data_IF_193154844101
#
_entry.id   IF_193154844101
#
_cell.length_a   1.000
_cell.length_b   1.000
_cell.length_c   1.000
_cell.angle_alpha   90.00
_cell.angle_beta   90.00
_cell.angle_gamma   90.00
#
_symmetry.space_group_name_H-M   'P 1'
#
loop_
_entity.id
_entity.type
_entity.pdbx_description
1 polymer ?
#
# COMPACT_ATOMS: atom_id res chain seq x y z
N UNK A 1 -27.50 -1.77 -5.76
CA UNK A 1 -27.27 -0.39 -4.75
C UNK A 1 -27.49 -0.98 -3.40
N UNK A 2 -28.87 -1.30 -2.82
CA UNK A 2 -29.40 -1.64 -1.59
C UNK A 2 -28.64 -2.60 -0.48
N UNK A 3 -27.98 -3.53 -1.41
CA UNK A 3 -27.08 -4.93 -1.09
C UNK A 3 -25.67 -4.05 -0.59
N UNK A 4 -24.97 -3.30 -1.61
CA UNK A 4 -23.99 -3.01 -1.34
C UNK A 4 -23.90 -1.73 -0.40
N UNK A 5 -25.05 -0.84 -0.32
CA UNK A 5 -24.97 -0.03 1.02
C UNK A 5 -25.43 -0.95 2.46
N UNK A 6 -25.89 -2.13 2.35
CA UNK A 6 -25.91 -3.24 3.64
C UNK A 6 -24.82 -3.57 4.09
N UNK A 7 -23.83 -3.91 2.96
CA UNK A 7 -22.56 -4.67 2.72
C UNK A 7 -21.71 -3.50 3.08
N UNK A 8 -21.70 -2.45 3.50
CA UNK A 8 -20.57 -1.59 3.30
C UNK A 8 -19.89 -0.77 1.99
N UNK A 9 -20.03 -1.85 0.59
CA UNK A 9 -19.21 -1.65 -0.03
C UNK A 9 -19.84 -1.03 -1.35
N UNK A 10 -20.20 0.05 -1.01
CA UNK A 10 -20.87 0.93 -1.59
C UNK A 10 -20.10 1.45 -3.07
N UNK A 11 -18.95 2.11 -2.31
CA UNK A 11 -18.21 3.05 -3.13
C UNK A 11 -17.07 1.85 -4.07
N UNK A 12 -16.88 0.25 -3.62
CA UNK A 12 -16.33 -0.38 -4.90
C UNK A 12 -17.33 -0.67 -6.00
N UNK A 13 -18.96 -0.55 -5.85
CA UNK A 13 -20.02 -0.38 -6.24
C UNK A 13 -19.95 0.56 -7.34
N UNK A 14 -19.41 1.88 -6.83
CA UNK A 14 -19.80 3.05 -7.59
C UNK A 14 -17.70 2.93 -8.48
N UNK A 15 -17.38 2.77 -7.82
CA UNK A 15 -15.55 2.79 -8.99
C UNK A 15 -15.90 2.04 -10.40
N UNK A 16 -16.51 0.68 -9.80
CA UNK A 16 -16.69 -0.25 -10.89
C UNK A 16 -18.15 0.11 -12.32
N UNK A 17 -18.82 0.79 -11.86
CA UNK A 17 -19.93 1.40 -12.41
C UNK A 17 -19.36 2.64 -13.26
N UNK A 18 -18.85 3.41 -12.60
CA UNK A 18 -18.42 5.04 -13.04
C UNK A 18 -17.47 4.66 -14.55
N UNK A 19 -16.45 3.83 -14.59
CA UNK A 19 -15.56 3.24 -15.76
C UNK A 19 -16.54 2.90 -16.35
N UNK A 20 -17.74 2.55 -16.97
CA UNK A 20 -18.43 2.52 -17.69
C UNK A 20 -18.73 3.74 -18.66
N UNK A 21 -18.63 5.07 -18.14
CA UNK A 21 -18.92 6.07 -18.88
C UNK A 21 -17.44 7.10 -18.52
N UNK A 22 -17.17 8.15 -19.83
CA UNK A 22 -16.45 9.14 -18.89
C UNK A 22 -16.59 10.31 -18.18
N UNK A 23 -18.21 10.26 -18.24
CA UNK A 23 -18.71 11.86 -17.66
C UNK A 23 -19.18 10.83 -15.90
N UNK A 24 -18.99 9.55 -15.97
CA UNK A 24 -19.18 9.13 -14.37
C UNK A 24 -18.37 8.88 -14.34
N UNK A 25 -16.78 8.42 -14.68
CA UNK A 25 -15.84 8.62 -13.91
C UNK A 25 -14.99 10.10 -13.37
N UNK A 26 -15.32 10.75 -14.24
CA UNK A 26 -15.22 12.70 -14.03
C UNK A 26 -15.67 12.97 -12.77
N UNK A 27 -17.14 11.94 -12.45
CA UNK A 27 -18.41 12.32 -11.23
C UNK A 27 -17.49 11.51 -10.02
N UNK A 28 -17.02 10.51 -10.18
CA UNK A 28 -16.37 9.63 -9.72
C UNK A 28 -15.35 10.15 -8.89
N UNK A 29 -14.74 10.62 -9.72
CA UNK A 29 -12.98 11.43 -9.52
C UNK A 29 -13.73 12.78 -8.53
N UNK A 30 -14.75 13.73 -8.74
CA UNK A 30 -15.03 14.26 -8.03
C UNK A 30 -15.42 14.71 -6.96
N UNK A 31 -16.50 13.53 -6.50
CA UNK A 31 -16.35 12.44 -5.14
C UNK A 31 -15.32 12.12 -4.09
N UNK A 32 -14.40 11.94 -5.02
CA UNK A 32 -12.68 11.59 -4.04
C UNK A 32 -12.23 12.96 -3.55
N UNK A 33 -12.23 14.14 -4.24
CA UNK A 33 -11.74 15.38 -3.92
C UNK A 33 -12.87 15.42 -2.24
N UNK A 34 -13.91 15.36 -2.08
CA UNK A 34 -14.45 15.06 -0.66
C UNK A 34 -14.19 14.12 0.18
N UNK A 35 -12.78 14.09 0.10
CA UNK A 35 -12.18 12.70 0.85
C UNK A 35 -12.69 12.69 2.41
N UNK A 36 -12.70 13.90 3.23
CA UNK A 36 -12.36 14.06 4.37
C UNK A 36 -14.14 13.56 4.98
N UNK A 37 -14.85 13.72 4.06
CA UNK A 37 -16.95 13.36 3.86
C UNK A 37 -16.77 12.15 3.66
N UNK A 38 -15.86 11.88 2.62
CA UNK A 38 -16.10 9.99 2.41
C UNK A 38 -15.82 9.34 3.77
N UNK A 39 -14.21 9.40 4.41
CA UNK A 39 -13.83 9.18 5.48
C UNK A 39 -14.89 8.97 6.80
N UNK A 40 -15.50 10.12 7.01
CA UNK A 40 -16.46 10.09 8.03
C UNK A 40 -17.85 9.18 7.79
N UNK A 41 -18.59 9.04 6.47
CA UNK A 41 -19.11 8.02 6.33
C UNK A 41 -19.08 6.75 5.89
N UNK A 42 -17.46 6.07 4.93
CA UNK A 42 -17.75 5.18 4.65
C UNK A 42 -17.34 4.10 6.12
N UNK A 43 -17.73 2.96 5.83
CA UNK A 43 -17.60 2.02 6.69
C UNK A 43 -16.17 2.01 7.05
N UNK A 44 -15.58 1.61 8.25
CA UNK A 44 -14.25 1.42 9.01
C UNK A 44 -13.78 -0.28 8.55
N UNK A 45 -15.13 -1.09 8.42
CA UNK A 45 -14.76 -2.44 8.44
C UNK A 45 -15.37 -2.94 7.69
N UNK A 46 -15.07 -3.33 6.61
CA UNK A 46 -15.87 -4.56 5.24
C UNK A 46 -15.25 -5.84 5.30
N UNK A 47 -15.63 -6.54 4.32
CA UNK A 47 -15.73 -7.38 4.02
C UNK A 47 -14.04 -8.02 2.80
N UNK A 48 -14.26 -6.93 2.12
CA UNK A 48 -12.99 -6.93 1.59
C UNK A 48 -12.39 -5.40 0.74
N UNK A 49 -10.76 -5.14 -0.01
CA UNK A 49 -10.73 -4.36 -0.37
C UNK A 49 -10.40 -4.97 -1.63
N UNK A 50 -10.93 -4.25 -2.99
CA UNK A 50 -10.22 -4.35 -3.97
C UNK A 50 -9.88 -3.45 -4.70
N UNK A 51 -8.79 -3.55 -5.32
CA UNK A 51 -7.94 -2.81 -6.21
C UNK A 51 -8.23 -2.01 -7.62
N UNK A 52 -9.30 -1.72 -8.30
CA UNK A 52 -9.91 -1.77 -9.21
C UNK A 52 -9.33 -0.96 -10.19
N UNK A 53 -8.50 0.18 -10.18
CA UNK A 53 -8.09 1.37 -10.75
C UNK A 53 -7.46 1.76 -10.18
N UNK A 54 -6.65 3.32 -10.82
CA UNK A 54 -6.19 3.98 -10.27
C UNK A 54 -6.34 5.02 -9.21
N UNK A 55 -7.89 5.01 -9.19
CA UNK A 55 -8.91 6.09 -8.12
C UNK A 55 -9.12 5.39 -6.97
N UNK A 56 -8.76 3.62 -6.76
CA UNK A 56 -8.46 2.71 -5.56
C UNK A 56 -8.24 3.58 -4.93
N UNK A 57 -6.78 3.96 -5.02
CA UNK A 57 -5.70 4.60 -4.08
C UNK A 57 -6.07 6.17 -3.33
N UNK A 58 -7.25 6.55 -3.58
CA UNK A 58 -7.58 7.68 -3.18
C UNK A 58 -8.72 7.50 -2.03
N UNK A 59 -8.96 6.23 -2.07
CA UNK A 59 -9.98 5.85 -1.19
C UNK A 59 -10.02 5.81 0.31
N UNK A 60 -10.97 6.04 1.32
CA UNK A 60 -11.14 6.42 2.78
C UNK A 60 -10.07 5.02 3.38
N UNK A 61 -10.06 4.46 2.70
CA UNK A 61 -9.35 3.07 3.16
C UNK A 61 -8.10 3.06 3.66
N UNK A 62 -7.39 3.46 2.25
CA UNK A 62 -5.91 3.95 2.37
C UNK A 62 -5.30 5.26 2.96
N UNK A 63 -6.48 6.32 3.03
CA UNK A 63 -5.78 7.17 3.79
C UNK A 63 -6.23 7.04 5.38
N UNK A 64 -6.51 6.21 5.81
CA UNK A 64 -6.98 5.75 7.37
C UNK A 64 -5.62 4.98 7.10
N UNK A 65 -5.12 3.85 6.68
CA UNK A 65 -4.36 2.95 7.27
C UNK A 65 -2.74 4.30 6.94
N UNK A 66 -2.74 5.33 5.84
CA UNK A 66 -1.79 6.27 6.08
C UNK A 66 -1.58 7.22 6.84
N UNK A 67 -2.74 7.21 7.97
CA UNK A 67 -2.79 7.60 9.43
C UNK A 67 -2.40 6.81 9.91
N UNK A 68 -2.85 5.91 10.56
CA UNK A 68 -2.52 4.69 11.51
C UNK A 68 -0.82 4.43 11.03
N UNK A 69 -0.13 4.40 9.96
CA UNK A 69 1.30 4.27 9.98
C UNK A 69 2.08 5.55 10.75
N UNK A 70 1.57 6.91 10.95
CA UNK A 70 2.44 7.74 12.00
C UNK A 70 1.78 7.23 13.32
N UNK A 71 1.19 6.36 13.78
CA UNK A 71 1.01 5.57 15.28
C UNK A 71 1.96 4.42 14.99
N UNK A 72 2.53 3.60 14.23
CA UNK A 72 3.53 2.58 14.45
C UNK A 72 4.76 2.94 14.69
N UNK A 73 5.52 2.16 15.46
CA UNK A 73 6.32 1.98 15.92
C UNK A 73 7.21 1.19 15.59
N UNK A 74 8.22 1.59 14.70
CA UNK A 74 9.25 0.54 14.29
C UNK A 74 10.62 0.49 15.01
N UNK A 75 11.59 -0.07 14.85
CA UNK A 75 12.89 -0.15 15.50
C UNK A 75 14.06 -1.19 14.73
N UNK A 76 15.35 -0.38 15.16
CA UNK A 76 16.12 -1.02 15.02
C UNK A 76 16.78 -0.89 13.27
N UNK A 77 16.78 -2.21 12.30
CA UNK A 77 16.66 -1.97 10.95
C UNK A 77 15.47 -2.93 10.10
N UNK A 78 14.88 -2.12 9.64
CA UNK A 78 13.32 -2.86 9.27
C UNK A 78 13.43 -2.44 7.32
N UNK A 79 13.09 -4.46 7.13
CA UNK A 79 13.06 -4.38 6.25
C UNK A 79 11.52 -4.07 5.16
N UNK A 80 11.11 -3.07 4.48
CA UNK A 80 9.71 -2.79 3.56
C UNK A 80 10.06 -3.84 2.19
N UNK A 81 9.05 -4.85 2.21
CA UNK A 81 8.90 -5.82 0.61
C UNK A 81 8.01 -5.81 0.57
N UNK A 82 7.61 -5.90 -0.93
CA UNK A 82 6.95 -6.90 -1.76
C UNK A 82 6.97 -7.57 -1.81
N UNK A 83 8.11 -8.21 -1.57
CA UNK A 83 8.46 -9.90 -1.83
C UNK A 83 8.79 -10.49 -0.23
N UNK A 84 8.54 -12.21 -0.73
CA UNK A 84 8.89 -12.71 0.31
C UNK A 84 10.12 -12.25 1.25
N UNK A 85 10.00 -13.21 2.99
CA UNK A 85 11.18 -13.03 3.50
C UNK A 85 12.37 -13.11 2.94
N UNK A 86 13.77 -11.96 3.45
CA UNK A 86 14.84 -13.15 3.16
C UNK A 86 15.39 -13.56 3.93
N UNK A 87 16.06 -14.64 3.63
CA UNK A 87 17.20 -15.75 4.33
C UNK A 87 18.38 -14.26 4.91
N UNK A 88 18.15 -15.07 6.73
CA UNK A 88 19.61 -14.20 7.46
C UNK A 88 18.89 -13.29 8.28
N UNK A 89 19.50 -12.51 8.90
CA UNK A 89 19.34 -12.12 10.35
C UNK A 89 20.43 -10.36 9.96
N UNK A 90 20.05 -10.12 8.75
CA UNK A 90 20.47 -8.55 8.23
C UNK A 90 19.16 -7.60 8.90
N UNK A 91 18.24 -8.28 8.90
CA UNK A 91 17.03 -7.47 9.56
C UNK A 91 16.29 -7.64 10.83
N UNK A 92 16.53 -6.73 11.47
CA UNK A 92 15.68 -6.91 12.87
C UNK A 92 13.88 -7.01 12.65
N UNK A 93 13.64 -6.44 11.81
CA UNK A 93 12.15 -6.33 11.21
C UNK A 93 11.76 -6.89 9.58
N UNK A 94 10.81 -7.54 9.20
CA UNK A 94 10.66 -7.79 7.88
C UNK A 94 8.84 -7.51 7.87
N UNK A 95 8.48 -6.02 7.42
CA UNK A 95 7.22 -5.45 6.98
C UNK A 95 7.19 -5.64 5.75
N UNK A 96 5.88 -6.45 5.33
CA UNK A 96 4.97 -6.18 3.90
C UNK A 96 4.62 -4.66 3.56
N UNK A 97 4.94 -4.34 1.82
CA UNK A 97 4.66 -3.17 1.53
C UNK A 97 3.05 -3.60 0.49
N UNK A 98 1.90 -3.49 0.37
CA UNK A 98 1.38 -3.56 -0.22
C UNK A 98 1.03 -1.99 -0.55
N UNK A 99 0.78 -1.81 -2.21
CA UNK A 99 -0.05 -1.03 -2.97
C UNK A 99 -1.42 -0.97 -2.61
N UNK A 100 -2.12 -0.10 -2.23
CA UNK A 100 -2.03 1.84 -2.59
C UNK A 100 -1.37 1.78 -0.88
N UNK A 101 -1.69 0.66 -0.07
CA UNK A 101 -1.62 0.98 1.47
C UNK A 101 -0.05 1.49 2.04
N UNK A 102 1.07 1.20 1.27
CA UNK A 102 2.32 1.02 1.84
C UNK A 102 2.71 -0.30 2.79
N UNK A 103 3.64 0.59 3.64
CA UNK A 103 3.99 -0.70 5.11
C UNK A 103 3.13 -1.15 5.60
N UNK A 104 3.28 -2.40 6.18
CA UNK A 104 2.87 -2.72 7.32
C UNK A 104 3.69 -3.96 8.12
N UNK A 105 3.21 -4.16 9.32
CA UNK A 105 3.73 -5.18 9.76
C UNK A 105 3.23 -6.51 9.71
N UNK A 106 3.41 -8.02 9.28
CA UNK A 106 3.56 -8.81 8.69
C UNK A 106 2.07 -9.35 9.59
N UNK A 107 2.17 -9.63 11.04
CA UNK A 107 0.61 -9.86 11.76
C UNK A 107 -0.29 -8.95 11.67
N UNK A 108 -0.29 -7.83 10.45
CA UNK A 108 -1.49 -6.93 10.05
C UNK A 108 -1.89 -7.58 9.31
N UNK A 109 -1.80 -8.63 8.39
CA UNK A 109 -1.68 -9.48 6.81
C UNK A 109 -3.14 -9.38 6.86
N UNK A 110 -3.65 -10.30 7.62
CA UNK A 110 -5.07 -10.80 8.00
C UNK A 110 -6.26 -9.74 8.22
N UNK A 111 -5.69 -8.29 8.59
CA UNK A 111 -6.72 -7.69 8.99
C UNK A 111 -7.10 -6.84 7.91
N UNK A 112 -8.29 -6.40 7.93
CA UNK A 112 -8.78 -5.13 6.89
C UNK A 112 -8.16 -3.87 6.90
N UNK A 113 -8.24 -3.40 6.35
CA UNK A 113 -8.31 -3.66 4.57
C UNK A 113 -6.66 -4.45 3.95
N UNK A 114 -5.38 -4.85 4.62
CA UNK A 114 -4.87 -5.20 4.38
C UNK A 114 -4.54 -6.39 3.61
N UNK A 115 -5.91 -7.44 3.88
CA UNK A 115 -6.31 -8.55 3.00
C UNK A 115 -6.82 -8.04 1.81
N UNK A 116 -5.84 -7.32 1.29
CA UNK A 116 -6.22 -6.79 -0.19
C UNK A 116 -6.44 -7.61 -1.26
N UNK A 117 -7.56 -7.67 -2.31
CA UNK A 117 -7.12 -8.00 -3.48
C UNK A 117 -6.42 -7.30 -4.36
N UNK A 118 -5.04 -7.21 -5.15
CA UNK A 118 -4.63 -6.30 -5.52
C UNK A 118 -4.61 -6.97 -6.60
N UNK A 119 -4.45 -6.11 -8.25
CA UNK A 119 -3.68 -7.10 -9.43
C UNK A 119 -2.03 -7.41 -9.47
N UNK A 120 -1.73 -8.39 -10.10
CA UNK A 120 -0.20 -8.29 -10.07
C UNK A 120 0.48 -7.38 -10.57
N UNK A 121 -0.65 -6.90 -11.52
CA UNK A 121 0.39 -5.19 -11.83
C UNK A 121 -0.92 -4.06 -11.21
N UNK A 122 0.13 -3.47 -10.44
CA UNK A 122 -0.97 -2.39 -9.54
C UNK A 122 -0.21 -1.28 -10.95
N UNK A 123 -1.11 -0.26 -10.60
CA UNK A 123 -1.48 0.87 -11.16
C UNK A 123 -0.08 1.64 -10.68
N UNK A 124 0.24 3.09 -11.71
CA UNK A 124 1.43 3.84 -11.20
C UNK A 124 0.68 4.47 -9.99
N UNK A 125 -0.19 5.16 -9.57
CA UNK A 125 -1.04 5.66 -8.23
C UNK A 125 -1.04 4.91 -7.04
N UNK A 126 -1.76 3.35 -7.32
CA UNK A 126 -1.29 2.75 -6.62
C UNK A 126 0.54 2.38 -5.57
N UNK A 127 1.03 2.52 -6.42
CA UNK A 127 2.82 2.48 -6.17
C UNK A 127 3.23 4.00 -5.47
N UNK A 128 2.38 5.03 -6.04
CA UNK A 128 2.98 6.44 -5.57
C UNK A 128 2.19 6.47 -3.93
N UNK A 129 1.06 5.34 -4.05
CA UNK A 129 0.34 6.33 -2.68
C UNK A 129 1.50 5.26 -1.34
N UNK A 130 1.60 3.68 -2.33
CA UNK A 130 2.48 2.84 -0.99
C UNK A 130 3.60 3.58 -0.69
N UNK A 131 4.43 4.67 -1.89
CA UNK A 131 5.85 5.27 -1.45
C UNK A 131 5.22 6.48 -0.53
N UNK A 132 4.01 7.24 -0.82
CA UNK A 132 3.65 7.95 0.62
C UNK A 132 3.69 7.28 2.06
N UNK A 133 3.38 6.34 2.15
CA UNK A 133 2.98 5.49 2.82
C UNK A 133 4.29 5.13 3.63
N UNK A 134 5.09 4.85 2.72
CA UNK A 134 6.90 4.35 3.04
C UNK A 134 7.24 5.91 4.07
N UNK A 135 6.85 7.07 3.30
CA UNK A 135 7.61 8.49 3.75
C UNK A 135 6.79 8.86 5.27
N UNK A 136 5.57 8.34 5.08
CA UNK A 136 4.93 8.88 7.23
C UNK A 136 4.95 7.81 7.60
N UNK A 137 5.81 6.70 6.79
CA UNK A 137 5.98 5.67 8.24
C UNK A 137 7.79 5.85 8.80
N UNK A 138 8.79 6.30 7.67
CA UNK A 138 9.79 6.91 8.46
C UNK A 138 10.03 8.38 9.19
N UNK A 139 9.28 8.71 8.85
CA UNK A 139 8.52 10.29 9.51
C UNK A 139 8.12 10.36 10.85
N UNK A 140 7.47 9.16 11.28
CA UNK A 140 7.18 8.86 12.19
C UNK A 140 8.22 7.91 13.79
N UNK A 141 9.60 7.20 12.45
CA UNK A 141 10.66 6.65 12.95
C UNK A 141 11.34 7.25 12.64
N UNK A 142 12.13 8.43 13.14
CA UNK A 142 13.60 9.02 12.55
C UNK A 142 14.85 8.01 13.21
N UNK A 143 14.86 7.88 14.10
CA UNK A 143 16.01 6.66 14.69
C UNK A 143 15.82 5.25 14.02
N UNK A 144 14.74 4.42 12.88
CA UNK A 144 14.72 3.42 12.67
C UNK A 144 15.40 3.49 11.62
N UNK A 145 16.11 2.27 11.05
CA UNK A 145 16.84 2.60 9.68
C UNK A 145 15.97 1.78 8.93
N UNK A 146 15.76 2.47 7.45
CA UNK A 146 14.61 1.59 6.56
C UNK A 146 15.63 0.91 5.49
N UNK A 147 15.22 -0.26 4.91
CA UNK A 147 15.23 -0.59 3.55
C UNK A 147 14.45 -0.96 3.35
N UNK A 148 13.75 -0.34 1.73
CA UNK A 148 12.93 -0.54 0.92
C UNK A 148 13.46 -1.51 -0.57
N UNK A 149 12.77 -3.05 -0.53
CA UNK A 149 12.79 -3.68 -1.58
C UNK A 149 11.14 -3.80 -2.72
N UNK A 150 11.78 -2.70 -3.58
CA UNK A 150 10.35 -3.06 -4.43
C UNK A 150 10.76 -3.69 -5.68
N UNK A 151 9.34 -3.93 -6.43
CA UNK A 151 9.19 -4.64 -7.27
C UNK A 151 8.77 -3.96 -8.72
N UNK A 152 9.30 -3.27 -9.04
CA UNK A 152 9.70 -2.52 -10.67
C UNK A 152 8.66 -1.37 -10.31
N UNK A 153 8.88 -0.19 -9.04
CA UNK A 153 8.58 1.10 -9.17
C UNK A 153 9.14 1.81 -9.91
N UNK A 154 7.71 2.95 -10.21
CA UNK A 154 8.56 3.65 -11.22
C UNK A 154 9.28 5.11 -10.70
N UNK A 155 9.86 5.46 -11.19
CA UNK A 155 10.54 7.24 -10.65
C UNK A 155 9.50 7.68 -9.93
N UNK A 156 8.34 8.35 -10.57
CA UNK A 156 7.75 9.01 -9.53
C UNK A 156 7.06 8.24 -8.41
N UNK A 157 7.53 7.45 -8.43
CA UNK A 157 7.08 6.46 -6.94
C UNK A 157 8.32 6.81 -6.11
N UNK A 158 9.35 6.49 -6.53
CA UNK A 158 11.10 6.36 -5.74
C UNK A 158 11.07 8.12 -5.42
N UNK A 159 10.80 8.76 -6.03
CA UNK A 159 10.81 10.05 -5.80
C UNK A 159 10.02 10.47 -4.80
N UNK A 160 9.19 9.86 -3.90
CA UNK A 160 8.47 10.22 -2.87
C UNK A 160 8.94 9.50 -1.56
N UNK A 161 10.08 8.31 -2.09
CA UNK A 161 10.26 7.70 -0.78
C UNK A 161 11.66 8.51 -0.23
N UNK A 162 11.74 9.15 1.18
CA UNK A 162 13.06 10.38 2.14
C UNK A 162 14.10 9.23 1.56
N UNK A 163 14.97 9.96 1.13
CA UNK A 163 16.73 9.52 1.33
C UNK A 163 17.48 9.01 1.95
N UNK A 164 16.72 8.99 3.37
CA UNK A 164 16.91 8.41 4.78
C UNK A 164 16.65 6.80 4.53
N UNK A 165 16.24 5.98 3.14
CA UNK A 165 15.67 4.94 2.96
C UNK A 165 16.69 4.46 2.30
N UNK A 166 17.17 2.75 2.44
CA UNK A 166 18.04 2.59 1.10
C UNK A 166 16.92 1.66 0.27
N UNK A 167 17.36 2.12 -1.16
CA UNK A 167 16.26 1.07 -1.86
C UNK A 167 17.07 0.54 -3.03
N UNK A 168 16.25 -1.37 -3.00
CA UNK A 168 16.73 -2.19 -3.46
C UNK A 168 15.97 -2.78 -4.62
N UNK A 169 15.77 -2.82 -5.51
CA UNK A 169 15.22 -3.71 -6.72
C UNK A 169 15.29 -5.27 -6.16
N UNK A 170 13.78 -6.00 -6.23
CA UNK A 170 13.71 -7.41 -6.11
C UNK A 170 14.35 -8.27 -7.16
N UNK A 171 14.63 -7.62 -8.32
CA UNK A 171 15.34 -8.08 -9.48
C UNK A 171 16.43 -8.30 -9.22
N UNK A 172 17.21 -7.36 -8.66
CA UNK A 172 18.83 -7.16 -8.76
C UNK A 172 19.14 -8.50 -7.23
N UNK A 173 18.13 -8.68 -6.63
CA UNK A 173 18.35 -10.17 -5.32
C UNK A 173 18.67 -11.45 -6.30
N UNK A 174 19.99 -11.36 -6.57
CA UNK A 174 19.74 -12.98 -7.00
C UNK A 174 19.88 -13.93 -5.83
N UNK A 175 19.37 -15.24 -5.61
CA UNK A 175 19.70 -15.85 -4.56
C UNK A 175 21.41 -16.21 -4.16
N UNK A 176 22.19 -16.05 -3.86
CA UNK A 176 23.29 -16.54 -3.60
C UNK A 176 23.68 -17.81 -3.87
N UNK A 177 24.08 -17.65 -4.91
CA UNK A 177 25.35 -19.10 -5.69
C UNK A 177 25.62 -19.33 -4.77
N UNK A 178 25.59 -20.06 -3.56
CA UNK A 178 26.84 -20.48 -2.57
C UNK A 178 26.15 -21.84 -2.72
N UNK A 179 27.44 -22.56 -3.41
CA UNK A 179 27.63 -23.84 -3.08
C UNK A 179 27.68 -25.00 -3.88
N UNK A 180 28.89 -24.78 -5.10
CA UNK A 180 29.06 -25.55 -5.86
C UNK A 180 30.76 -25.87 -5.60
N UNK A 181 31.00 -26.59 -4.79
CA UNK A 181 32.28 -27.17 -4.98
C UNK A 181 32.36 -28.38 -3.60
N UNK A 182 32.41 -29.38 -4.56
CA UNK A 182 33.39 -30.32 -3.80
C UNK A 182 32.06 -32.10 -4.30
#
# INVERSE_FOLDING_TARGET
MKQAIRAGNLLELVEERARSHPAMLDGYRALLDHADQLEREDPVSKGSFFSLSAESARRPEVRRHHDRLARLAAEGTVLLTQGGTPKGDRFDATWRVVPPFGPFPRALSETYPLTAEVPDRTDRAAQEAAAEGVARLVAANPDTEFVLAHDDWPETALERVPDAVSVESLHGVSPDDGDETA
#
